data_IF_998999690436
#
_entry.id   IF_998999690436
#
_cell.length_a   1.000
_cell.length_b   1.000
_cell.length_c   1.000
_cell.angle_alpha   90.00
_cell.angle_beta   90.00
_cell.angle_gamma   90.00
#
_symmetry.space_group_name_H-M   'P 1'
#
loop_
_entity.id
_entity.type
_entity.pdbx_description
1 polymer ?
#
# COMPACT_ATOMS: atom_id res chain seq x y z
N UNK A 1 11.67 -19.53 14.30
CA UNK A 1 11.58 -18.35 13.22
C UNK A 1 10.76 -17.95 12.46
N UNK A 2 9.50 -18.08 13.34
CA UNK A 2 8.44 -17.85 11.90
C UNK A 2 8.57 -16.78 11.54
N UNK A 3 9.04 -15.51 12.27
CA UNK A 3 8.66 -13.90 11.63
C UNK A 3 9.72 -13.77 10.79
N UNK A 4 10.95 -14.54 10.50
CA UNK A 4 11.52 -14.13 9.36
C UNK A 4 11.06 -15.13 8.12
N UNK A 5 9.61 -16.35 8.12
CA UNK A 5 8.97 -16.88 7.86
C UNK A 5 7.77 -16.02 6.70
N UNK A 6 7.55 -15.23 7.70
CA UNK A 6 6.62 -13.95 7.44
C UNK A 6 7.41 -13.12 6.31
N UNK A 7 8.82 -12.65 6.59
CA UNK A 7 9.40 -11.51 5.85
C UNK A 7 9.66 -12.55 4.22
N UNK A 8 9.99 -13.38 4.95
CA UNK A 8 10.01 -14.34 3.33
C UNK A 8 9.25 -14.71 2.57
N UNK A 9 8.05 -14.34 3.04
CA UNK A 9 6.51 -14.59 1.96
C UNK A 9 6.41 -13.23 1.87
N UNK A 10 6.44 -12.25 2.54
CA UNK A 10 5.87 -10.64 2.27
C UNK A 10 6.85 -10.08 0.77
N UNK A 11 7.94 -9.99 0.89
CA UNK A 11 8.95 -10.15 -0.27
C UNK A 11 8.70 -10.38 -1.54
N UNK A 12 7.93 -11.66 -1.42
CA UNK A 12 7.46 -11.90 -3.24
C UNK A 12 6.19 -11.26 -3.06
N UNK A 13 5.31 -10.24 -2.68
CA UNK A 13 4.35 -9.64 -2.69
C UNK A 13 4.19 -8.23 -3.83
N UNK A 14 5.52 -7.86 -4.12
CA UNK A 14 5.54 -6.65 -4.57
C UNK A 14 5.80 -7.29 -6.54
N UNK A 15 6.23 -8.17 -6.50
CA UNK A 15 6.68 -9.14 -7.69
C UNK A 15 5.36 -9.99 -8.19
N UNK A 16 4.78 -10.49 -7.33
CA UNK A 16 2.72 -10.67 -7.58
C UNK A 16 1.96 -9.56 -7.92
N UNK A 17 2.01 -8.57 -7.38
CA UNK A 17 1.14 -7.39 -8.04
C UNK A 17 1.52 -6.53 -9.47
N UNK A 18 2.94 -6.83 -9.76
CA UNK A 18 3.51 -6.68 -11.14
C UNK A 18 2.81 -7.36 -12.09
N UNK A 19 2.92 -8.40 -11.49
CA UNK A 19 2.59 -9.57 -12.42
C UNK A 19 1.24 -9.90 -12.63
N UNK A 20 0.38 -9.55 -11.54
CA UNK A 20 -1.11 -9.53 -12.01
C UNK A 20 -1.97 -7.92 -12.74
N UNK A 21 -0.75 -7.51 -12.39
CA UNK A 21 -1.23 -6.20 -13.17
C UNK A 21 -0.72 -6.15 -14.74
N UNK A 22 0.00 -7.24 -14.44
CA UNK A 22 0.51 -7.65 -16.29
C UNK A 22 -0.34 -8.75 -17.06
N UNK A 23 -1.81 -9.34 -16.03
CA UNK A 23 -2.65 -10.07 -16.55
C UNK A 23 -2.28 -11.33 -16.42
N UNK A 24 -0.90 -11.74 -15.48
CA UNK A 24 -0.38 -13.01 -15.52
C UNK A 24 -0.72 -13.37 -14.21
N UNK A 25 -0.24 -15.20 -14.57
CA UNK A 25 -0.39 -15.69 -12.70
C UNK A 25 0.82 -15.83 -11.96
N UNK A 26 0.66 -14.57 -10.80
CA UNK A 26 1.61 -14.43 -9.86
C UNK A 26 2.71 -15.48 -9.61
N UNK A 27 1.75 -16.58 -9.19
CA UNK A 27 2.32 -18.18 -8.31
C UNK A 27 3.43 -18.77 -9.14
N UNK A 28 3.12 -18.57 -10.40
CA UNK A 28 4.06 -19.20 -11.87
C UNK A 28 5.11 -17.96 -11.86
N UNK A 29 5.06 -17.25 -11.59
CA UNK A 29 6.40 -16.23 -12.29
C UNK A 29 7.02 -16.22 -11.35
N UNK A 30 6.67 -16.32 -10.01
CA UNK A 30 7.50 -16.00 -8.85
C UNK A 30 8.30 -17.22 -8.69
N UNK A 31 7.49 -18.31 -9.05
CA UNK A 31 8.38 -19.62 -8.38
C UNK A 31 9.82 -19.84 -9.48
N UNK A 32 9.27 -19.46 -11.04
CA UNK A 32 10.31 -19.25 -11.96
C UNK A 32 11.28 -18.60 -11.50
N UNK A 33 11.33 -17.32 -11.38
CA UNK A 33 12.93 -16.27 -10.72
C UNK A 33 12.89 -17.13 -9.66
N UNK A 34 12.47 -17.44 -8.54
CA UNK A 34 13.28 -18.25 -7.19
C UNK A 34 14.06 -19.07 -8.09
N UNK A 35 13.74 -19.98 -8.89
CA UNK A 35 15.02 -20.91 -9.44
C UNK A 35 15.80 -20.45 -10.16
N UNK A 36 16.20 -18.96 -10.44
CA UNK A 36 16.62 -17.96 -11.18
C UNK A 36 17.88 -17.63 -9.99
N UNK A 37 19.27 -17.37 -10.50
CA UNK A 37 19.86 -16.84 -9.60
C UNK A 37 20.69 -14.74 -10.37
N UNK A 38 21.14 -14.57 -9.10
CA UNK A 38 21.60 -13.12 -9.54
C UNK A 38 20.11 -12.04 -9.65
N UNK A 39 20.55 -11.14 -10.99
CA UNK A 39 19.27 -10.70 -11.84
C UNK A 39 18.53 -10.69 -12.59
N UNK A 40 18.37 -12.17 -12.43
CA UNK A 40 17.47 -12.84 -13.30
C UNK A 40 15.86 -12.59 -12.60
N UNK A 41 15.17 -12.24 -13.60
CA UNK A 41 13.43 -11.47 -13.15
C UNK A 41 13.04 -11.89 -14.47
N UNK A 42 11.46 -11.60 -14.14
CA UNK A 42 10.60 -11.34 -15.20
C UNK A 42 10.01 -10.03 -15.51
N UNK A 43 10.54 -9.74 -16.71
CA UNK A 43 10.26 -8.50 -17.54
C UNK A 43 8.98 -7.96 -17.39
N UNK A 44 7.84 -7.47 -17.01
CA UNK A 44 6.33 -6.92 -17.31
C UNK A 44 6.06 -6.58 -18.33
N UNK A 45 7.06 -5.82 -18.88
CA UNK A 45 7.15 -4.64 -20.32
C UNK A 45 6.81 -5.71 -21.45
N UNK A 46 7.76 -5.91 -21.15
CA UNK A 46 8.07 -7.31 -22.21
C UNK A 46 7.78 -8.63 -22.38
N UNK A 47 7.17 -9.47 -21.21
CA UNK A 47 6.66 -10.46 -21.28
C UNK A 47 7.82 -11.73 -21.34
N UNK A 48 8.71 -11.60 -21.01
CA UNK A 48 9.63 -12.15 -21.05
C UNK A 48 10.98 -12.63 -19.82
N UNK A 49 11.28 -13.49 -19.62
CA UNK A 49 12.42 -13.53 -18.53
C UNK A 49 13.87 -13.54 -19.23
N UNK A 50 14.42 -12.35 -18.05
CA UNK A 50 15.37 -12.08 -18.88
C UNK A 50 16.77 -11.66 -17.51
N UNK A 51 17.92 -11.03 -17.86
CA UNK A 51 18.22 -10.77 -16.79
C UNK A 51 17.89 -9.06 -17.19
N UNK A 52 17.26 -8.66 -15.70
CA UNK A 52 17.02 -7.47 -15.49
C UNK A 52 17.70 -6.42 -15.79
N UNK A 53 19.00 -6.43 -15.22
CA UNK A 53 20.02 -5.53 -14.57
C UNK A 53 20.48 -5.08 -16.34
N UNK A 54 20.74 -6.16 -17.19
CA UNK A 54 21.12 -5.62 -18.75
C UNK A 54 19.76 -4.94 -19.69
N UNK A 55 18.24 -5.38 -19.07
CA UNK A 55 17.57 -4.93 -19.28
C UNK A 55 17.07 -3.23 -19.46
N UNK A 56 18.16 -2.98 -18.40
CA UNK A 56 17.66 -1.75 -18.23
C UNK A 56 16.50 -1.38 -16.79
N UNK A 57 16.19 -2.28 -16.03
CA UNK A 57 15.25 -2.48 -15.24
C UNK A 57 15.83 -2.64 -13.79
N UNK A 58 15.76 -1.24 -12.91
CA UNK A 58 16.63 -1.43 -12.12
C UNK A 58 16.17 -0.38 -11.31
N UNK A 59 16.58 -0.83 -10.18
CA UNK A 59 16.21 -0.59 -8.75
C UNK A 59 17.22 0.35 -7.64
N UNK A 60 17.47 1.76 -7.02
CA UNK A 60 18.00 2.06 -6.50
C UNK A 60 18.14 1.21 -5.31
N UNK A 61 19.38 0.58 -4.37
CA UNK A 61 19.38 -0.45 -3.18
C UNK A 61 18.36 0.37 -2.23
N UNK A 62 18.83 2.00 -2.00
CA UNK A 62 17.93 2.30 -0.99
C UNK A 62 16.93 2.36 -1.13
N UNK A 63 15.76 2.46 -2.23
CA UNK A 63 14.92 2.60 -2.26
C UNK A 63 14.19 1.05 -1.81
N UNK A 64 14.70 -0.13 -2.34
CA UNK A 64 14.27 -1.38 -2.00
C UNK A 64 14.55 -1.69 -0.05
N UNK A 65 15.46 -0.75 0.29
CA UNK A 65 15.56 -0.93 1.98
C UNK A 65 14.64 -0.41 2.34
N UNK A 66 14.65 0.92 2.06
CA UNK A 66 13.68 1.67 2.64
C UNK A 66 12.39 1.48 2.76
N UNK A 67 11.93 0.81 2.03
CA UNK A 67 10.45 0.26 1.63
C UNK A 67 10.25 -0.81 2.62
N UNK A 68 11.43 -1.72 2.61
CA UNK A 68 11.28 -2.94 3.64
C UNK A 68 11.45 -2.45 4.70
N UNK A 69 12.34 -1.83 5.62
CA UNK A 69 12.38 -1.06 6.72
C UNK A 69 10.77 -0.42 6.91
N UNK A 70 10.69 0.55 6.12
CA UNK A 70 9.41 1.31 6.55
C UNK A 70 7.88 0.16 6.87
N UNK A 71 7.83 -0.70 5.76
CA UNK A 71 6.83 -1.82 6.01
C UNK A 71 6.62 -2.57 7.19
N UNK A 72 7.84 -2.82 7.30
CA UNK A 72 8.17 -3.37 8.57
C UNK A 72 7.95 -2.79 9.58
N UNK A 73 8.15 -1.68 9.99
CA UNK A 73 8.21 -0.93 11.06
C UNK A 73 6.62 -0.25 11.64
N UNK A 74 5.61 -0.24 10.17
CA UNK A 74 4.33 0.04 10.27
C UNK A 74 3.42 -1.31 10.98
N UNK A 75 4.32 -2.33 10.27
CA UNK A 75 3.91 -3.69 11.03
C UNK A 75 3.64 -4.37 12.03
N UNK A 76 5.06 -3.86 12.35
CA UNK A 76 5.30 -3.96 13.60
C UNK A 76 4.73 -3.00 14.92
N UNK A 77 4.35 -1.94 14.40
CA UNK A 77 3.19 -0.71 15.36
C UNK A 77 2.31 -1.46 15.67
N UNK A 78 1.86 -2.41 14.70
CA UNK A 78 0.36 -2.51 14.04
C UNK A 78 -0.03 -3.48 15.06
N UNK A 79 1.21 -4.84 14.60
CA UNK A 79 1.12 -5.82 15.95
C UNK A 79 1.02 -6.14 16.86
N UNK A 80 1.80 -4.96 17.22
CA UNK A 80 1.94 -4.36 19.32
C UNK A 80 0.39 -3.30 19.20
N UNK A 81 -0.52 -2.79 18.55
CA UNK A 81 -1.30 -2.10 19.05
C UNK A 81 -2.36 -2.79 19.36
N UNK A 82 -2.28 -2.78 20.54
CA UNK A 82 -4.17 -3.40 21.00
C UNK A 82 -5.33 -2.70 21.08
N UNK A 83 -5.31 -1.50 21.20
CA UNK A 83 -6.57 -0.63 21.07
C UNK A 83 -6.65 0.24 20.18
N UNK A 84 -7.59 0.71 19.10
CA UNK A 84 -7.99 2.24 18.64
C UNK A 84 -8.74 2.82 19.29
N UNK A 85 -8.82 4.10 19.13
CA UNK A 85 -9.26 4.86 20.08
C UNK A 85 -10.20 5.89 18.92
N UNK A 86 -11.06 6.56 18.60
CA UNK A 86 -11.49 7.01 17.09
C UNK A 86 -12.73 7.88 17.98
N UNK A 87 -12.91 9.32 17.14
CA UNK A 87 -13.92 9.91 17.35
C UNK A 87 -14.58 9.72 16.93
N UNK A 88 -16.24 9.38 17.57
CA UNK A 88 -17.63 9.82 16.83
C UNK A 88 -18.09 10.70 16.27
N UNK A 89 -18.50 10.70 14.82
CA UNK A 89 -18.85 12.00 13.86
C UNK A 89 -20.64 11.87 14.52
N UNK A 90 -20.45 13.38 15.07
CA UNK A 90 -21.36 14.11 15.87
C UNK A 90 -22.73 14.33 14.75
N UNK A 91 -23.71 13.79 14.57
CA UNK A 91 -24.92 14.67 13.97
C UNK A 91 -24.87 15.50 14.64
N UNK A 92 -24.66 16.96 14.26
CA UNK A 92 -24.43 18.06 14.47
C UNK A 92 -25.98 18.57 13.38
N UNK A 93 -27.09 19.03 13.80
CA UNK A 93 -27.76 19.47 12.88
C UNK A 93 -27.53 20.51 11.90
N UNK A 94 -27.66 20.86 11.21
CA UNK A 94 -26.83 21.50 9.74
C UNK A 94 -27.67 22.55 10.56
N UNK A 95 -27.80 23.39 11.40
CA UNK A 95 -28.21 25.00 11.49
C UNK A 95 -28.77 25.63 10.55
N UNK A 96 -30.17 25.59 10.32
CA UNK A 96 -30.85 26.07 9.36
C UNK A 96 -30.04 27.60 9.02
N UNK A 97 -29.69 27.37 7.69
CA UNK A 97 -28.96 28.44 7.26
C UNK A 97 -30.29 29.75 6.93
N UNK A 98 -30.61 30.70 8.06
CA UNK A 98 -31.16 31.61 8.31
C UNK A 98 -32.02 31.76 6.78
N UNK A 99 -33.14 31.49 6.82
CA UNK A 99 -34.04 32.11 5.72
C UNK A 99 -34.10 33.52 5.57
N UNK A 100 -33.57 33.82 4.80
CA UNK A 100 -33.19 35.53 4.14
C UNK A 100 -35.25 35.94 4.29
N UNK A 101 -35.25 37.04 5.52
CA UNK A 101 -36.72 37.73 5.58
C UNK A 101 -37.53 36.68 6.44
N UNK A 102 -37.58 37.41 7.97
CA UNK A 102 -39.01 37.83 8.24
C UNK A 102 -38.93 38.86 8.81
N UNK A 103 -39.28 39.99 8.43
CA UNK A 103 -39.23 41.33 8.95
C UNK A 103 -40.29 41.57 9.63
N UNK A 104 -40.46 42.42 11.21
CA UNK A 104 -40.91 43.33 11.43
C UNK A 104 -41.38 43.12 12.34
N UNK A 105 -41.44 43.49 13.80
CA UNK A 105 -42.04 43.59 14.73
C UNK A 105 -40.85 44.50 15.64
N UNK A 106 -39.78 45.37 16.03
CA UNK A 106 -41.46 46.55 16.64
C UNK A 106 -41.50 46.75 18.28
N UNK A 107 -40.85 47.48 18.92
CA UNK A 107 -41.21 48.31 20.00
C UNK A 107 -40.89 47.43 21.51
N UNK A 108 -39.50 48.16 22.00
CA UNK A 108 -39.74 48.93 23.48
C UNK A 108 -39.30 48.19 24.60
N UNK A 109 -38.48 48.44 25.23
CA UNK A 109 -37.63 48.38 26.12
C UNK A 109 -36.67 47.72 26.46
#
# INVERSE_FOLDING_TARGET
TTGIGIIKRAIEEPLREIVANAGKEGAVVVQKVREGKGDFGYNARTDVYENLHAAGVVDPAKVARVALENAASIAGMFLTTECVIVEKKEDKPEMPMGAPGMGGMGGMM
#
